data_IF_387770311774
#
_entry.id   IF_387770311774
#
_cell.length_a   1.000
_cell.length_b   1.000
_cell.length_c   1.000
_cell.angle_alpha   90.00
_cell.angle_beta   90.00
_cell.angle_gamma   90.00
#
_symmetry.space_group_name_H-M   'P 1'
#
loop_
_entity.id
_entity.type
_entity.pdbx_description
1 polymer ?
#
# COMPACT_ATOMS: atom_id res chain seq x y z
N UNK A 1 -17.78 -1.48 -0.33
CA UNK A 1 -17.93 -0.79 0.98
C UNK A 1 -17.68 -1.95 2.21
N UNK A 2 -16.40 -1.66 2.41
CA UNK A 2 -16.47 -3.47 3.85
C UNK A 2 -16.62 -2.25 5.10
N UNK A 3 -18.07 -2.57 5.23
CA UNK A 3 -18.54 -1.72 6.56
C UNK A 3 -18.91 -2.24 7.74
N UNK A 4 -18.56 -4.07 7.83
CA UNK A 4 -18.73 -4.73 9.12
C UNK A 4 -17.33 -4.94 9.78
N UNK A 5 -17.33 -4.62 11.01
CA UNK A 5 -15.84 -5.17 11.73
C UNK A 5 -15.46 -6.49 11.40
N UNK A 6 -16.40 -7.26 11.26
CA UNK A 6 -16.38 -8.74 11.05
C UNK A 6 -15.39 -8.81 10.03
N UNK A 7 -15.96 -8.55 8.73
CA UNK A 7 -16.04 -8.53 7.29
C UNK A 7 -14.11 -8.09 7.39
N UNK A 8 -13.76 -7.16 7.90
CA UNK A 8 -12.36 -6.75 7.85
C UNK A 8 -11.44 -7.27 8.60
N UNK A 9 -12.13 -8.42 9.62
CA UNK A 9 -11.27 -9.46 10.68
C UNK A 9 -11.25 -10.66 9.26
N UNK A 10 -11.98 -11.18 8.86
CA UNK A 10 -12.11 -11.85 7.93
C UNK A 10 -10.89 -12.28 6.68
N UNK A 11 -10.91 -10.75 6.12
CA UNK A 11 -9.79 -10.57 4.87
C UNK A 11 -8.64 -10.51 5.63
N UNK A 12 -8.84 -10.15 6.99
CA UNK A 12 -7.20 -9.77 6.95
C UNK A 12 -6.59 -11.58 7.64
N UNK A 13 -7.55 -12.33 7.58
CA UNK A 13 -7.28 -13.45 8.20
C UNK A 13 -6.67 -14.60 6.75
N UNK A 14 -7.49 -13.88 5.67
CA UNK A 14 -7.20 -14.10 4.41
C UNK A 14 -6.11 -13.80 3.45
N UNK A 15 -4.89 -14.32 3.44
CA UNK A 15 -3.87 -13.78 3.01
C UNK A 15 -3.79 -13.69 1.38
N UNK A 16 -4.81 -14.36 0.77
CA UNK A 16 -5.14 -14.48 -0.87
C UNK A 16 -5.69 -13.52 -1.09
N UNK A 17 -6.53 -13.13 -0.77
CA UNK A 17 -7.56 -11.83 -0.70
C UNK A 17 -6.95 -10.87 -0.46
N UNK A 18 -5.92 -10.74 0.20
CA UNK A 18 -5.32 -9.38 0.54
C UNK A 18 -3.99 -8.89 -0.90
N UNK A 19 -3.22 -9.96 -0.91
CA UNK A 19 -2.70 -9.85 -2.06
C UNK A 19 -3.52 -9.72 -3.64
N UNK A 20 -4.69 -10.82 -3.67
CA UNK A 20 -5.29 -10.02 -4.90
C UNK A 20 -6.21 -8.38 -4.57
N UNK A 21 -6.43 -8.00 -3.51
CA UNK A 21 -6.14 -6.46 -3.20
C UNK A 21 -5.13 -6.13 -3.27
N UNK A 22 -3.60 -6.32 -3.29
CA UNK A 22 -2.72 -5.44 -3.87
C UNK A 22 -2.48 -5.46 -5.30
N UNK A 23 -2.56 -6.29 -5.84
CA UNK A 23 -2.74 -6.69 -7.02
C UNK A 23 -3.84 -6.16 -8.35
N UNK A 24 -4.94 -5.86 -7.34
CA UNK A 24 -5.71 -4.73 -7.86
C UNK A 24 -5.14 -3.59 -8.31
N UNK A 25 -4.43 -3.07 -7.64
CA UNK A 25 -3.78 -1.81 -7.98
C UNK A 25 -2.84 -1.24 -9.73
N UNK A 26 -2.40 -2.68 -9.97
CA UNK A 26 -1.82 -2.23 -11.29
C UNK A 26 -3.31 -2.74 -12.33
N UNK A 27 -4.44 -2.65 -11.95
CA UNK A 27 -5.21 -2.43 -12.87
C UNK A 27 -5.63 -1.38 -13.92
N UNK A 28 -5.89 -1.56 -14.67
CA UNK A 28 -6.10 0.02 -16.26
C UNK A 28 -7.33 0.69 -15.58
N UNK A 29 -8.42 0.26 -15.26
CA UNK A 29 -9.57 0.75 -15.26
C UNK A 29 -8.92 1.84 -12.95
N UNK A 30 -8.59 2.59 -13.57
CA UNK A 30 -8.23 3.51 -11.72
C UNK A 30 -9.29 3.62 -10.93
N UNK A 31 -10.93 3.31 -11.32
CA UNK A 31 -11.49 3.14 -10.35
C UNK A 31 -10.94 2.02 -9.32
N UNK A 32 -10.94 0.54 -10.04
CA UNK A 32 -10.84 -0.26 -9.17
C UNK A 32 -9.12 -0.04 -8.63
N UNK A 33 -8.34 0.38 -9.15
CA UNK A 33 -6.83 0.62 -8.33
C UNK A 33 -6.91 1.72 -6.94
N UNK A 34 -8.10 2.52 -7.03
CA UNK A 34 -8.33 3.45 -5.88
C UNK A 34 -9.29 3.30 -4.99
N UNK A 35 -10.11 2.49 -5.41
CA UNK A 35 -10.79 1.64 -4.33
C UNK A 35 -10.01 0.60 -3.36
N UNK A 36 -9.16 0.00 -4.42
CA UNK A 36 -7.75 -1.23 -3.94
C UNK A 36 -6.87 -0.19 -3.15
N UNK A 37 -6.57 0.65 -3.24
CA UNK A 37 -5.81 2.06 -2.56
C UNK A 37 -6.52 2.46 -1.19
N UNK A 38 -7.30 2.62 -1.41
CA UNK A 38 -8.44 3.03 0.18
C UNK A 38 -9.31 1.72 0.93
N UNK A 39 -8.81 0.58 -0.28
CA UNK A 39 -9.13 -0.47 1.46
C UNK A 39 -7.82 -1.41 2.31
N UNK A 40 -6.82 -1.21 1.23
CA UNK A 40 -5.37 -1.52 2.03
C UNK A 40 -5.19 -0.43 3.01
N UNK A 41 -5.51 1.29 2.86
CA UNK A 41 -5.58 2.06 3.63
C UNK A 41 -5.79 1.96 5.09
N UNK A 42 -7.61 1.32 4.62
CA UNK A 42 -8.56 1.09 6.00
C UNK A 42 -8.42 -0.13 6.80
N UNK A 43 -7.23 -1.39 6.02
CA UNK A 43 -6.90 -2.31 6.79
C UNK A 43 -5.61 -2.20 7.54
N UNK A 44 -4.72 -1.06 7.27
CA UNK A 44 -3.98 -0.63 7.79
C UNK A 44 -4.27 0.57 9.23
N UNK A 45 -5.12 0.28 9.05
CA UNK A 45 -5.78 1.58 10.36
C UNK A 45 -5.74 0.88 11.53
N UNK A 46 -5.47 -0.63 11.93
CA UNK A 46 -4.80 -1.37 12.75
C UNK A 46 -3.61 -2.24 12.74
N UNK A 47 -3.47 -2.32 14.17
CA UNK A 47 -1.81 -2.94 14.48
C UNK A 47 -2.06 -4.03 13.69
N UNK A 48 -2.69 -5.01 13.56
CA UNK A 48 -2.71 -6.41 12.83
C UNK A 48 -2.78 -5.78 11.80
N UNK A 49 -3.66 -4.96 10.87
CA UNK A 49 -3.22 -5.11 9.19
C UNK A 49 -1.94 -4.17 8.54
N UNK A 50 -1.40 -3.39 10.09
CA UNK A 50 0.17 -2.95 9.82
C UNK A 50 0.53 -4.51 9.37
N UNK A 51 0.95 -4.84 10.63
CA UNK A 51 1.40 -6.27 11.08
C UNK A 51 1.63 -6.95 9.81
N UNK A 52 0.10 -7.30 9.24
CA UNK A 52 0.02 -7.87 8.16
C UNK A 52 0.72 -7.69 6.63
N UNK A 53 0.22 -6.47 6.33
CA UNK A 53 0.29 -5.84 5.02
C UNK A 53 2.04 -5.60 4.77
N UNK A 54 2.80 -4.98 6.19
CA UNK A 54 4.46 -5.18 6.42
C UNK A 54 4.76 -6.09 6.70
N UNK A 55 4.32 -7.20 6.92
CA UNK A 55 4.98 -9.08 7.03
C UNK A 55 5.82 -9.02 5.58
N UNK A 56 7.01 -9.76 5.55
CA UNK A 56 7.48 -10.40 4.58
C UNK A 56 7.51 -10.77 3.74
N UNK A 57 5.73 -11.53 3.43
CA UNK A 57 5.45 -12.09 2.18
C UNK A 57 4.69 -11.00 1.44
N UNK A 58 3.31 -10.20 1.99
CA UNK A 58 2.84 -9.44 1.26
C UNK A 58 3.74 -8.06 1.26
N UNK A 59 4.48 -7.64 2.48
CA UNK A 59 5.57 -6.32 1.73
C UNK A 59 6.38 -6.68 0.26
N UNK A 60 6.52 -7.83 0.30
CA UNK A 60 7.41 -8.69 -0.82
C UNK A 60 6.13 -8.27 -2.38
N UNK A 61 4.67 -8.88 -2.28
CA UNK A 61 4.28 -8.48 -3.19
C UNK A 61 3.75 -7.39 -3.52
N UNK A 62 3.84 -6.61 -2.50
CA UNK A 62 3.94 -4.61 -2.85
C UNK A 62 4.72 -3.98 -3.21
N UNK A 63 6.16 -4.77 -3.26
CA UNK A 63 7.25 -4.20 -4.15
C UNK A 63 7.55 -4.81 -5.02
N UNK A 64 6.96 -6.06 -5.34
CA UNK A 64 6.85 -6.75 -7.05
C UNK A 64 5.51 -5.86 -7.67
N UNK A 65 4.59 -5.53 -7.85
CA UNK A 65 3.48 -4.86 -7.71
C UNK A 65 3.90 -3.16 -8.23
N UNK A 66 4.70 -3.01 -7.65
CA UNK A 66 5.36 -1.43 -7.43
C UNK A 66 6.22 -1.48 -8.61
N UNK A 67 6.98 -2.88 -9.13
CA UNK A 67 8.12 -2.74 -9.91
C UNK A 67 7.22 -3.00 -11.16
N UNK A 68 6.38 -2.72 -11.38
CA UNK A 68 5.36 -3.23 -12.63
C UNK A 68 5.38 -1.92 -13.88
N UNK A 69 5.27 -1.09 -13.33
CA UNK A 69 5.47 0.47 -13.88
C UNK A 69 5.41 1.71 -13.12
N UNK A 70 5.71 3.00 -13.72
CA UNK A 70 5.93 3.88 -13.00
C UNK A 70 4.55 4.77 -12.56
N UNK A 71 3.73 4.00 -13.47
CA UNK A 71 1.92 4.60 -13.19
C UNK A 71 1.54 4.00 -11.37
N UNK A 72 1.73 1.94 -11.59
CA UNK A 72 1.68 1.57 -10.70
C UNK A 72 2.43 1.98 -8.87
N UNK A 73 3.57 2.44 -9.65
CA UNK A 73 4.91 2.41 -8.66
C UNK A 73 4.13 3.82 -7.81
N UNK A 74 3.43 5.09 -8.84
CA UNK A 74 2.88 6.11 -7.62
C UNK A 74 1.48 6.25 -7.48
N UNK A 75 1.15 4.86 -8.15
CA UNK A 75 -0.07 4.25 -7.31
C UNK A 75 0.22 3.85 -5.64
N UNK A 76 1.31 2.60 -5.31
CA UNK A 76 1.53 2.48 -4.64
C UNK A 76 2.48 3.58 -3.28
N UNK A 77 2.91 4.71 -4.25
CA UNK A 77 3.13 5.68 -3.10
C UNK A 77 2.26 6.39 -2.77
N UNK A 78 1.04 6.32 -3.29
CA UNK A 78 0.32 6.88 -2.78
C UNK A 78 -0.61 6.24 -1.29
N UNK A 79 -1.03 4.69 -1.41
CA UNK A 79 -1.67 4.17 -0.39
C UNK A 79 -0.01 4.47 0.98
N UNK A 80 1.41 4.71 0.39
CA UNK A 80 1.99 4.82 1.15
C UNK A 80 1.88 5.83 2.10
N UNK A 81 1.90 6.88 1.14
CA UNK A 81 1.44 8.27 1.95
C UNK A 81 0.46 8.38 2.78
N UNK A 82 -1.05 7.90 2.43
CA UNK A 82 -1.79 7.58 3.03
C UNK A 82 -1.80 6.81 3.90
N UNK A 83 -1.15 5.37 4.27
CA UNK A 83 -0.87 4.76 5.75
C UNK A 83 -0.05 5.70 6.13
N UNK A 84 1.03 6.25 6.00
CA UNK A 84 2.06 7.14 6.74
C UNK A 84 1.13 8.16 7.46
N UNK A 85 0.24 8.46 6.65
CA UNK A 85 -0.82 10.43 7.28
C UNK A 85 -1.23 9.59 8.88
N UNK A 86 -2.14 8.62 8.91
CA UNK A 86 -3.12 8.04 10.05
C UNK A 86 -2.11 8.22 11.35
N UNK A 87 -0.78 7.81 11.31
CA UNK A 87 -0.27 7.90 12.78
C UNK A 87 1.43 7.73 12.79
N UNK A 88 2.36 8.48 13.83
CA UNK A 88 3.42 8.24 13.93
C UNK A 88 3.69 7.01 13.75
N UNK A 89 2.74 5.62 14.61
CA UNK A 89 3.34 4.65 14.35
C UNK A 89 2.98 3.99 12.78
N UNK A 90 2.31 4.24 11.65
CA UNK A 90 1.79 3.51 10.78
C UNK A 90 2.77 4.24 9.40
N UNK A 91 3.58 5.29 10.29
CA UNK A 91 4.58 5.89 9.38
C UNK A 91 5.90 5.15 9.73
N UNK A 92 6.12 4.91 11.28
CA UNK A 92 7.39 3.66 11.42
C UNK A 92 7.54 2.47 11.06
N UNK A 93 5.89 1.59 10.53
CA UNK A 93 6.10 0.72 9.23
C UNK A 93 6.81 1.22 7.88
N UNK A 94 6.02 2.14 7.39
CA UNK A 94 6.09 2.49 6.08
C UNK A 94 7.70 2.89 5.69
N UNK A 95 8.48 3.61 7.10
CA UNK A 95 10.00 3.45 6.94
C UNK A 95 10.84 2.82 7.15
N UNK A 96 10.61 1.56 7.81
CA UNK A 96 11.30 0.39 8.11
C UNK A 96 10.94 -0.58 6.83
N UNK A 97 10.00 -0.66 5.64
CA UNK A 97 10.16 -0.79 4.53
C UNK A 97 10.90 -0.45 3.51
N UNK A 98 11.30 0.20 3.80
CA UNK A 98 12.05 1.42 2.87
C UNK A 98 11.50 2.15 1.39
N UNK A 99 10.06 1.66 1.42
CA UNK A 99 8.96 2.54 0.92
C UNK A 99 8.96 4.18 0.57
N UNK A 100 9.13 4.95 1.87
CA UNK A 100 9.18 6.15 2.28
C UNK A 100 10.72 6.78 1.58
N UNK A 101 11.79 5.82 1.73
CA UNK A 101 12.90 6.09 1.74
C UNK A 101 13.08 6.25 -0.14
N UNK A 102 12.77 5.18 -0.62
CA UNK A 102 12.30 4.90 -2.30
C UNK A 102 11.69 5.96 -2.49
N UNK A 103 10.63 6.42 -2.47
CA UNK A 103 9.92 7.90 -2.41
C UNK A 103 10.62 9.31 -2.13
N UNK A 104 11.29 9.40 -0.98
CA UNK A 104 11.88 10.33 -1.32
C UNK A 104 13.02 10.75 -2.16
N UNK A 105 13.52 9.76 -2.30
CA UNK A 105 14.49 9.41 -3.81
C UNK A 105 14.29 9.77 -4.61
N UNK A 106 13.24 9.49 -5.42
CA UNK A 106 12.43 9.47 -6.42
C UNK A 106 12.22 11.38 -6.56
N UNK A 107 11.71 12.03 -5.20
CA UNK A 107 11.28 13.09 -5.49
C UNK A 107 12.48 14.28 -5.35
N UNK A 108 13.46 13.98 -4.51
CA UNK A 108 14.56 14.35 -4.43
C UNK A 108 15.73 14.15 -5.38
N UNK A 109 15.41 13.06 -6.54
CA UNK A 109 16.43 12.96 -7.25
C UNK A 109 16.72 13.71 -8.86
N UNK A 110 17.51 14.25 -9.25
CA UNK A 110 18.31 14.80 -10.04
C UNK A 110 17.07 15.24 -11.22
N UNK A 111 16.46 14.08 -11.58
CA UNK A 111 15.21 13.81 -12.58
C UNK A 111 14.41 14.72 -12.89
N UNK A 112 14.90 15.87 -13.97
CA UNK A 112 13.82 17.08 -14.40
C UNK A 112 12.81 16.64 -14.88
N UNK A 113 12.46 15.57 -15.14
CA UNK A 113 11.33 15.04 -15.57
C UNK A 113 10.15 15.16 -14.40
N UNK A 114 10.22 14.80 -13.68
CA UNK A 114 9.21 14.78 -12.56
C UNK A 114 9.10 15.98 -11.36
N UNK A 115 9.73 16.97 -11.74
CA UNK A 115 9.64 18.41 -11.43
C UNK A 115 8.22 19.33 -11.53
#
# INVERSE_FOLDING_TARGET
MVEHPDAVTEILHNPDIVRSLIHCIEEENIAVAKQAIHSLSKLSHSKTGLDKLFHSDLLRVVKEVMATSDVVRYRIYELVVEISSVSPISLGYCANSSLISQLLCELTGDDVLIR
#
